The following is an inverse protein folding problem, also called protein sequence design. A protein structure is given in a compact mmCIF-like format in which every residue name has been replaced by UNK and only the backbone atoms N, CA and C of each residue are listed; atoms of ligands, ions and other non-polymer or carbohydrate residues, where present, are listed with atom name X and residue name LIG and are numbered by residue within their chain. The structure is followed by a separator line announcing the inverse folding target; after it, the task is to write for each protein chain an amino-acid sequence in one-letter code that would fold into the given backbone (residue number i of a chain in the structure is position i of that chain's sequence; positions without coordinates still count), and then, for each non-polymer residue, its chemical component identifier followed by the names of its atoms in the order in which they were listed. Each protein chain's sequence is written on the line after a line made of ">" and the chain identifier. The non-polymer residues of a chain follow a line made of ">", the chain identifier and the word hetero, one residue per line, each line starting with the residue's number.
data_IF_107731503566
#
_entry.id   IF_107731503566
#
_cell.length_a   1.000
_cell.length_b   1.000
_cell.length_c   1.000
_cell.angle_alpha   90.00
_cell.angle_beta   90.00
_cell.angle_gamma   90.00
#
_symmetry.space_group_name_H-M   'P 1'
#
loop_
_entity.id
_entity.type
_entity.pdbx_description
1 polymer ?
#
# COMPACT_ATOMS: atom_id res chain seq x y z
N UNK A 1 -8.28 15.09 0.72
CA UNK A 1 -8.08 14.74 -0.08
C UNK A 1 -9.16 13.60 -0.85
N UNK A 2 -9.25 13.52 -2.36
CA UNK A 2 -10.17 12.38 -3.11
C UNK A 2 -8.97 11.52 -3.72
N UNK A 3 -8.87 10.51 -3.62
CA UNK A 3 -8.28 9.42 -4.31
C UNK A 3 -9.37 8.22 -5.09
N UNK A 4 -8.64 7.93 -6.87
CA UNK A 4 -9.71 7.26 -7.30
C UNK A 4 -8.93 6.47 -7.99
N UNK A 5 -9.30 5.13 -8.48
CA UNK A 5 -8.76 4.04 -9.02
C UNK A 5 -8.63 4.36 -10.67
N UNK A 6 -7.89 4.67 -11.57
CA UNK A 6 -7.91 4.97 -12.52
C UNK A 6 -6.91 4.21 -13.71
N UNK A 7 -7.04 4.09 -14.96
CA UNK A 7 -6.55 3.48 -15.94
C UNK A 7 -6.02 4.39 -16.61
N UNK A 8 -4.55 4.22 -17.47
CA UNK A 8 -3.79 5.23 -18.54
C UNK A 8 -3.80 4.65 -19.55
N UNK A 9 -3.81 5.38 -20.41
CA UNK A 9 -3.72 5.07 -21.62
C UNK A 9 -2.73 4.02 -22.15
N UNK A 10 -1.64 3.80 -21.63
CA UNK A 10 -0.49 2.92 -21.63
C UNK A 10 -0.04 1.77 -20.67
N UNK A 11 -1.81 1.44 -20.40
CA UNK A 11 -1.99 0.26 -19.78
C UNK A 11 -1.80 0.20 -18.27
N UNK A 12 -0.97 1.30 -17.85
CA UNK A 12 -0.65 1.52 -16.45
C UNK A 12 -2.11 1.62 -15.63
N UNK A 13 -2.22 1.39 -14.59
CA UNK A 13 -3.41 1.47 -13.08
C UNK A 13 -2.93 2.40 -12.10
N UNK A 14 -4.07 2.64 -11.36
CA UNK A 14 -3.64 2.48 -9.84
C UNK A 14 -4.31 3.74 -9.40
N UNK A 15 -3.71 4.70 -7.89
CA UNK A 15 -4.73 5.52 -7.53
C UNK A 15 -4.44 6.84 -8.16
N UNK A 16 -5.02 7.45 -8.51
CA UNK A 16 -4.85 9.31 -8.49
C UNK A 16 -5.37 10.14 -7.62
N UNK A 17 -4.68 10.99 -7.07
CA UNK A 17 -5.12 11.56 -5.82
C UNK A 17 -5.98 12.92 -6.34
N UNK A 18 -6.76 13.71 -6.44
CA UNK A 18 -7.20 15.00 -6.56
C UNK A 18 -7.08 15.91 -4.89
N UNK A 19 -6.11 16.98 -5.43
CA UNK A 19 -6.13 17.39 -3.64
C UNK A 19 -7.68 18.58 -3.84
N UNK A 20 -7.85 18.39 -2.40
CA UNK A 20 -8.53 19.83 -1.61
C UNK A 20 -7.91 20.78 -1.43
N UNK A 21 -8.44 22.27 -0.46
CA UNK A 21 -7.91 22.79 0.06
C UNK A 21 -7.02 22.70 0.60
N UNK A 22 -7.05 21.59 1.40
CA UNK A 22 -5.85 21.76 3.10
C UNK A 22 -5.03 20.50 3.07
N UNK A 23 -4.90 19.70 1.46
CA UNK A 23 -4.52 19.04 1.15
C UNK A 23 -2.74 19.40 1.31
N UNK A 24 -1.47 18.64 1.42
CA UNK A 24 -0.61 18.56 0.68
C UNK A 24 -0.12 17.97 -0.60
N UNK A 25 0.99 18.73 -1.76
CA UNK A 25 1.13 18.23 -2.56
C UNK A 25 1.89 16.93 -2.59
N UNK A 26 1.47 15.67 -2.93
CA UNK A 26 2.43 14.80 -3.75
C UNK A 26 3.74 14.31 -4.37
N UNK A 27 4.56 13.97 -4.33
CA UNK A 27 5.31 14.26 -5.58
C UNK A 27 4.80 13.74 -7.07
N UNK A 28 3.51 13.03 -6.92
CA UNK A 28 2.85 12.58 -7.86
C UNK A 28 1.58 12.80 -7.97
N UNK A 29 1.04 13.15 -8.78
CA UNK A 29 -0.87 12.93 -8.37
C UNK A 29 -1.04 11.29 -8.53
N UNK A 30 -0.57 10.61 -9.27
CA UNK A 30 -1.06 8.90 -9.17
C UNK A 30 0.17 8.22 -8.82
N UNK A 31 -0.15 7.24 -7.91
CA UNK A 31 0.75 5.89 -7.77
C UNK A 31 0.31 5.12 -8.73
N UNK A 32 1.61 4.69 -9.81
CA UNK A 32 0.60 3.97 -10.78
C UNK A 32 1.72 2.75 -10.65
N UNK A 33 1.08 1.53 -11.52
CA UNK A 33 1.50 -0.30 -11.61
C UNK A 33 1.60 -0.21 -12.55
N UNK A 34 2.30 -0.98 -13.24
CA UNK A 34 2.15 -1.40 -14.76
C UNK A 34 1.76 -3.23 -15.07
N UNK A 35 0.77 -3.34 -13.61
CA UNK A 35 -0.17 -4.59 -14.31
C UNK A 35 -0.89 -4.36 -13.01
N UNK A 36 -2.47 -5.17 -13.61
CA UNK A 36 -3.04 -5.14 -12.06
C UNK A 36 -2.73 -6.41 -11.12
N UNK A 37 -3.64 -6.14 -10.12
CA UNK A 37 -4.10 -7.17 -9.11
C UNK A 37 -4.98 -7.96 -10.06
N UNK A 38 -4.75 -9.34 -9.85
CA UNK A 38 -6.15 -10.23 -10.74
C UNK A 38 -7.12 -10.30 -9.37
N UNK A 39 -7.37 -10.11 -8.07
CA UNK A 39 -7.96 -9.71 -7.06
C UNK A 39 -7.23 -8.74 -6.27
N UNK A 40 -8.90 -7.87 -5.94
CA UNK A 40 -8.52 -6.98 -5.15
C UNK A 40 -9.61 -6.79 -4.36
N UNK A 41 -9.07 -6.76 -2.65
CA UNK A 41 -10.28 -6.25 -1.63
C UNK A 41 -9.92 -5.19 -1.54
N UNK A 42 -11.27 -4.68 -1.38
CA UNK A 42 -12.13 -3.09 -0.94
C UNK A 42 -11.41 -2.17 -0.14
N UNK A 43 -11.21 -3.51 1.46
CA UNK A 43 -10.61 -2.44 2.69
C UNK A 43 -8.62 -2.90 2.08
N UNK A 44 -8.56 -3.52 1.62
CA UNK A 44 -7.20 -3.91 1.39
C UNK A 44 -6.73 -2.49 0.49
N UNK A 45 -7.54 -2.09 -0.40
CA UNK A 45 -7.35 -1.14 -1.67
C UNK A 45 -7.56 0.15 -0.86
N UNK A 46 -8.44 -0.12 0.14
CA UNK A 46 -8.84 1.46 1.20
C UNK A 46 -7.33 1.42 2.03
N UNK A 47 -6.70 1.11 2.74
CA UNK A 47 -5.26 0.73 3.25
C UNK A 47 -4.49 1.08 1.92
N UNK A 48 -4.17 0.47 0.78
CA UNK A 48 -3.01 0.91 -0.21
C UNK A 48 -3.75 1.99 -0.57
N UNK A 49 -4.41 2.67 -0.94
CA UNK A 49 -4.76 4.16 -1.42
C UNK A 49 -4.39 5.13 -0.11
N UNK A 50 -4.20 4.55 1.11
CA UNK A 50 -3.86 5.16 2.29
C UNK A 50 -2.81 5.49 2.61
N UNK A 51 -2.08 4.47 2.34
CA UNK A 51 -0.29 4.20 2.76
C UNK A 51 0.24 5.01 1.35
N UNK A 52 -0.42 5.19 0.54
CA UNK A 52 -0.04 5.65 -0.94
C UNK A 52 -0.13 7.32 -0.91
N UNK A 53 -0.67 8.10 -0.01
CA UNK A 53 -1.46 9.01 -0.16
C UNK A 53 -1.32 10.23 1.13
N UNK A 54 -1.58 9.21 2.32
CA UNK A 54 -2.42 9.57 3.76
C UNK A 54 -1.41 10.53 4.13
N UNK A 55 0.02 10.44 4.05
CA UNK A 55 1.02 11.51 4.74
C UNK A 55 0.41 13.10 3.88
N UNK A 56 0.21 13.08 2.66
CA UNK A 56 -0.16 14.22 1.90
C UNK A 56 -2.19 14.56 2.55
N UNK A 57 -2.37 14.11 3.19
CA UNK A 57 -4.04 14.30 3.14
C UNK A 57 -4.03 14.97 4.42
N UNK A 58 -5.11 16.04 4.52
CA UNK A 58 -5.93 16.50 5.88
C UNK A 58 -7.79 16.70 5.40
N UNK A 59 -8.29 16.27 6.56
CA UNK A 59 -9.47 16.66 6.35
C UNK A 59 -10.42 15.45 5.70
N UNK A 60 -11.51 15.89 4.80
CA UNK A 60 -11.99 14.55 4.39
C UNK A 60 -10.87 13.64 3.42
N UNK A 61 -10.94 12.01 3.45
CA UNK A 61 -10.39 11.42 2.96
C UNK A 61 -11.34 10.50 2.30
N UNK A 62 -11.57 10.96 0.66
CA UNK A 62 -12.84 10.17 -0.34
C UNK A 62 -11.70 9.03 -0.58
N UNK A 63 -11.81 7.74 -0.18
CA UNK A 63 -11.16 6.66 -0.96
C UNK A 63 -11.90 5.78 -2.26
N UNK A 64 -11.69 5.21 -2.72
CA UNK A 64 -12.29 4.80 -3.98
C UNK A 64 -12.93 3.59 -3.81
N UNK A 65 -13.82 3.16 -2.83
CA UNK A 65 -14.32 2.88 -2.44
C UNK A 65 -14.99 2.67 -0.90
N UNK A 66 -16.31 1.71 -0.65
CA UNK A 66 -16.35 1.97 0.68
C UNK A 66 -15.82 0.93 1.65
N UNK A 67 -14.84 1.69 2.54
CA UNK A 67 -14.68 0.68 3.47
C UNK A 67 -15.01 0.50 4.93
N UNK A 68 -14.72 -0.38 5.72
CA UNK A 68 -15.74 -0.99 6.67
C UNK A 68 -14.76 -0.30 8.00
N UNK A 69 -16.03 0.01 8.94
CA UNK A 69 -16.19 0.77 9.85
C UNK A 69 -14.50 0.32 10.58
N UNK A 70 -13.80 -0.51 10.93
CA UNK A 70 -12.59 -0.94 11.43
C UNK A 70 -11.37 -0.63 10.40
N UNK A 71 -11.35 -0.32 9.40
CA UNK A 71 -10.44 0.17 8.64
C UNK A 71 -10.32 1.50 8.36
N UNK A 72 -11.67 2.41 8.49
CA UNK A 72 -11.71 3.64 8.88
C UNK A 72 -11.37 3.91 9.81
N UNK A 73 -11.46 3.49 11.11
CA UNK A 73 -10.82 3.81 13.00
C UNK A 73 -9.10 3.07 12.87
N UNK A 74 -8.61 2.05 12.17
CA UNK A 74 -7.03 2.74 12.01
C UNK A 74 -6.31 3.53 11.00
N UNK A 75 -7.40 3.87 10.35
CA UNK A 75 -6.51 5.10 9.23
C UNK A 75 -6.55 6.26 10.68
N UNK A 76 -7.94 6.76 11.14
CA UNK A 76 -8.04 7.68 12.04
C UNK A 76 -6.90 7.56 12.76
N UNK A 77 -7.02 6.24 13.74
CA UNK A 77 -5.78 6.11 14.52
C UNK A 77 -4.50 6.39 13.94
N UNK A 78 -3.90 5.95 12.89
CA UNK A 78 -2.44 6.19 12.36
C UNK A 78 -2.34 7.86 12.47
N UNK A 79 -3.45 8.64 12.16
CA UNK A 79 -3.26 9.97 11.84
C UNK A 79 -3.29 11.05 13.15
N UNK A 80 -3.37 10.22 14.14
CA UNK A 80 -4.07 11.13 15.19
C UNK A 80 -3.51 12.41 15.54
N UNK A 81 -2.40 12.61 14.65
CA UNK A 81 -2.14 13.91 14.61
C UNK A 81 -2.70 14.90 13.60
N UNK A 82 -3.58 14.76 12.87
CA UNK A 82 -3.57 15.38 11.80
C UNK A 82 -5.68 15.12 12.02
N UNK A 83 -6.21 15.64 11.90
CA UNK A 83 -7.63 15.41 11.32
C UNK A 83 -7.92 14.74 10.28
N UNK A 84 -8.18 13.30 10.12
CA UNK A 84 -8.71 12.53 8.97
C UNK A 84 -9.97 12.23 8.82
N UNK A 85 -11.05 12.39 7.97
CA UNK A 85 -12.33 11.79 7.85
C UNK A 85 -12.30 10.82 6.90
N UNK A 86 -11.95 9.12 7.00
CA UNK A 86 -11.73 8.52 5.94
C UNK A 86 -13.18 8.29 5.43
N UNK A 87 -13.51 8.26 4.03
CA UNK A 87 -15.04 8.04 3.67
C UNK A 87 -14.64 7.64 2.05
N UNK A 88 -15.71 6.80 1.50
CA UNK A 88 -17.58 6.62 2.36
C UNK A 88 -17.10 5.26 3.31
N UNK A 89 -17.71 5.52 4.41
CA UNK A 89 -18.33 4.08 5.35
C UNK A 89 -19.35 3.38 4.66
N UNK A 90 -19.04 2.13 5.21
CA UNK A 90 -20.20 1.50 4.66
C UNK A 90 -20.19 0.23 6.26
N UNK A 91 -21.43 0.00 6.51
CA UNK A 91 -21.69 -0.47 7.65
C UNK A 91 -22.57 -1.88 7.63
N UNK A 92 -22.19 -2.45 6.64
CA UNK A 92 -22.78 -3.90 6.42
C UNK A 92 -21.58 -4.53 6.91
N UNK A 93 -21.67 -6.06 7.45
CA UNK A 93 -20.56 -6.83 7.66
C UNK A 93 -20.12 -7.13 6.40
N UNK A 94 -18.81 -6.97 6.13
CA UNK A 94 -17.60 -7.20 5.09
C UNK A 94 -17.19 -8.78 5.75
N UNK A 95 -16.95 -10.22 4.56
CA UNK A 95 -15.99 -10.77 5.18
C UNK A 95 -14.41 -10.03 4.98
N UNK A 96 -13.64 -10.30 5.69
CA UNK A 96 -12.45 -9.76 5.21
C UNK A 96 -11.35 -11.46 4.73
N UNK A 97 -10.75 -10.50 3.63
CA UNK A 97 -10.23 -11.51 2.65
C UNK A 97 -9.07 -12.76 3.69
N UNK A 98 -9.09 -13.88 3.80
CA UNK A 98 -8.04 -15.09 4.69
C UNK A 98 -6.91 -15.56 3.72
N UNK A 99 -6.15 -14.83 4.13
CA UNK A 99 -4.48 -15.31 3.85
C UNK A 99 -3.88 -16.87 4.15
N UNK A 100 -3.34 -17.09 3.64
CA UNK A 100 -2.90 -18.46 3.94
C UNK A 100 -1.30 -19.09 4.33
N UNK A 101 -0.55 -17.68 3.73
CA UNK A 101 0.80 -17.58 3.20
C UNK A 101 1.33 -16.64 3.73
N UNK A 102 2.74 -16.76 4.28
CA UNK A 102 4.07 -15.58 4.96
C UNK A 102 4.68 -15.28 3.14
N UNK A 103 4.51 -14.12 2.68
CA UNK A 103 4.76 -13.52 2.05
C UNK A 103 6.31 -12.61 2.24
N UNK A 104 7.50 -12.86 2.00
CA UNK A 104 8.30 -12.05 1.16
C UNK A 104 8.10 -10.68 0.24
N UNK A 105 8.07 -9.44 1.16
CA UNK A 105 8.08 -8.59 0.51
C UNK A 105 8.97 -7.37 0.40
N UNK A 106 9.48 -7.34 -0.77
CA UNK A 106 10.73 -6.45 -1.12
C UNK A 106 10.73 -5.49 -1.88
N UNK A 107 11.90 -4.24 -2.39
CA UNK A 107 11.49 -3.35 -2.64
C UNK A 107 12.82 -2.80 -4.08
N UNK A 108 13.77 -4.39 -4.12
CA UNK A 108 14.50 -4.45 -5.30
C UNK A 108 14.42 -5.71 -6.09
N UNK A 109 15.20 -6.08 -6.87
CA UNK A 109 15.47 -7.19 -7.61
C UNK A 109 15.93 -8.36 -6.69
N UNK A 110 16.79 -8.37 -5.30
CA UNK A 110 17.17 -9.46 -5.08
C UNK A 110 16.41 -9.95 -4.21
N UNK A 111 15.33 -9.52 -3.88
CA UNK A 111 13.77 -9.67 -3.56
C UNK A 111 13.64 -11.00 -4.60
N UNK A 112 13.95 -11.28 -5.42
CA UNK A 112 12.95 -11.99 -6.34
C UNK A 112 13.45 -13.24 -6.33
N UNK A 113 12.55 -13.93 -5.29
CA UNK A 113 12.95 -15.38 -4.96
C UNK A 113 12.22 -16.51 -5.62
N UNK A 114 12.66 -17.72 -6.10
CA UNK A 114 11.57 -18.53 -6.99
C UNK A 114 11.25 -19.50 -5.64
N UNK A 115 11.81 -19.29 -4.61
CA UNK A 115 11.65 -20.81 -3.38
C UNK A 115 11.00 -20.40 -2.69
N UNK A 116 10.36 -19.00 -2.33
CA UNK A 116 9.60 -18.39 -1.35
C UNK A 116 8.67 -17.68 -1.80
N UNK A 117 7.48 -17.50 -1.65
CA UNK A 117 6.30 -16.80 -1.51
C UNK A 117 7.31 -15.28 -1.37
N UNK A 118 6.84 -14.85 -2.68
CA UNK A 118 7.62 -13.64 -2.67
C UNK A 118 7.20 -12.10 -3.79
N UNK A 119 6.78 -10.82 -3.11
CA UNK A 119 5.87 -9.63 -3.71
C UNK A 119 6.94 -8.61 -4.12
N UNK A 120 7.53 -8.19 -5.12
CA UNK A 120 8.67 -7.58 -5.49
C UNK A 120 8.47 -6.20 -6.06
N UNK A 121 8.92 -5.06 -5.12
CA UNK A 121 7.77 -3.75 -6.35
C UNK A 121 9.31 -3.20 -6.50
N UNK A 122 9.39 -2.88 -8.09
CA UNK A 122 10.65 -2.34 -8.77
C UNK A 122 10.52 -0.97 -9.07
N UNK A 123 11.32 -0.18 -9.16
CA UNK A 123 11.23 1.16 -9.71
C UNK A 123 11.42 0.89 -10.72
N UNK A 124 10.06 1.88 -11.03
CA UNK A 124 9.56 2.02 -12.67
C UNK A 124 10.39 2.95 -13.52
N UNK A 125 11.65 3.95 -13.09
CA UNK A 125 12.87 3.91 -13.29
C UNK A 125 13.65 3.23 -14.07
N UNK A 126 13.62 1.97 -13.83
CA UNK A 126 14.86 1.11 -14.29
C UNK A 126 13.94 0.07 -15.14
N UNK A 127 12.73 -0.32 -14.53
CA UNK A 127 11.97 -1.66 -15.02
C UNK A 127 10.44 -1.34 -15.23
N UNK A 128 9.59 -1.86 -16.56
CA UNK A 128 8.61 -2.00 -17.31
C UNK A 128 7.99 -3.39 -16.86
N UNK A 129 6.75 -3.23 -16.53
CA UNK A 129 5.81 -4.42 -16.46
C UNK A 129 5.66 -4.98 -15.16
N UNK A 130 5.56 -6.17 -15.11
CA UNK A 130 4.96 -7.12 -14.45
C UNK A 130 5.46 -8.71 -14.48
N UNK A 131 6.00 -9.40 -13.46
CA UNK A 131 6.86 -10.65 -13.87
C UNK A 131 5.82 -11.64 -12.75
N UNK A 132 4.74 -12.24 -13.01
CA UNK A 132 4.52 -13.11 -12.40
C UNK A 132 5.08 -14.61 -12.33
N UNK A 133 5.47 -15.11 -11.48
CA UNK A 133 5.34 -17.10 -10.91
C UNK A 133 4.53 -17.67 -10.14
N UNK A 134 4.95 -18.80 -10.36
CA UNK A 134 4.17 -19.47 -9.26
C UNK A 134 3.54 -19.07 -7.67
N UNK A 135 4.74 -18.69 -7.44
CA UNK A 135 5.44 -18.33 -5.96
C UNK A 135 5.75 -16.49 -5.73
N UNK A 136 5.79 -16.08 -7.18
CA UNK A 136 6.34 -14.20 -7.04
C UNK A 136 5.84 -13.86 -7.30
N UNK A 137 5.44 -12.58 -7.71
CA UNK A 137 5.20 -11.31 -8.51
C UNK A 137 5.94 -10.44 -8.11
N UNK A 138 6.63 -9.75 -9.55
CA UNK A 138 7.14 -8.34 -9.66
C UNK A 138 6.92 -7.39 -10.18
N UNK A 139 6.62 -6.71 -9.94
CA UNK A 139 5.72 -5.20 -10.51
C UNK A 139 6.26 -3.93 -10.46
N UNK A 140 6.67 -3.73 -11.80
CA UNK A 140 7.11 -2.03 -11.68
C UNK A 140 6.01 -1.13 -11.23
N UNK A 141 6.30 -0.23 -10.58
CA UNK A 141 5.92 0.85 -10.10
C UNK A 141 6.41 2.47 -9.66
N UNK A 142 5.88 3.42 -9.67
CA UNK A 142 6.59 4.63 -9.28
C UNK A 142 6.28 4.98 -7.68
N UNK A 143 6.22 3.86 -7.35
CA UNK A 143 5.87 3.91 -5.59
C UNK A 143 7.01 4.74 -4.88
N UNK A 144 8.50 4.36 -4.96
CA UNK A 144 9.96 4.78 -4.80
C UNK A 144 9.55 6.04 -4.38
N UNK A 145 9.52 7.15 -5.42
CA UNK A 145 9.31 8.37 -5.67
C UNK A 145 8.49 9.10 -3.93
N UNK A 146 7.58 8.69 -3.98
CA UNK A 146 6.57 8.67 -3.08
C UNK A 146 7.27 8.72 -1.76
N UNK A 147 7.96 7.52 -1.74
CA UNK A 147 8.77 7.00 -0.16
C UNK A 147 9.61 7.66 -0.11
N UNK A 148 10.55 8.06 -1.05
CA UNK A 148 12.06 8.84 -1.69
C UNK A 148 11.30 10.45 -0.99
N UNK A 149 10.26 11.08 -1.27
CA UNK A 149 9.82 12.43 -1.16
C UNK A 149 9.03 12.24 1.14
N UNK A 150 9.41 11.39 1.24
CA UNK A 150 8.92 10.81 2.72
C UNK A 150 9.71 10.66 3.46
N UNK A 151 10.86 10.32 3.18
CA UNK A 151 12.10 9.33 3.63
C UNK A 151 12.75 10.77 3.90
N UNK A 152 14.11 10.59 5.64
CA UNK A 152 15.15 11.13 5.51
C UNK A 152 16.36 10.75 5.74
N UNK A 153 17.53 11.48 6.11
CA UNK A 153 18.72 10.53 5.86
C UNK A 153 18.87 9.61 7.17
N UNK A 154 17.96 9.45 8.19
CA UNK A 154 17.76 8.21 9.53
C UNK A 154 16.86 7.41 9.00
N UNK A 155 15.62 7.92 7.76
CA UNK A 155 14.33 7.20 8.53
C UNK A 155 13.58 7.15 6.95
N UNK A 156 13.97 5.77 6.45
CA UNK A 156 13.61 5.52 5.05
C UNK A 156 12.05 4.87 5.14
N UNK A 157 11.02 5.64 4.78
CA UNK A 157 9.78 5.35 4.14
C UNK A 157 9.30 4.63 3.53
N UNK A 158 8.70 3.17 3.73
CA UNK A 158 8.03 2.05 2.70
C UNK A 158 6.69 2.65 2.53
N UNK A 159 5.82 3.09 3.10
CA UNK A 159 4.48 3.28 3.04
C UNK A 159 4.36 3.05 1.39
N UNK A 160 4.55 3.82 0.54
CA UNK A 160 4.28 3.96 -0.84
C UNK A 160 4.20 2.21 -1.98
N UNK A 161 5.62 1.60 -1.61
CA UNK A 161 5.98 0.70 -1.83
C UNK A 161 5.37 -0.27 -1.11
N UNK A 162 4.72 -0.57 -0.13
CA UNK A 162 3.87 -1.39 0.84
C UNK A 162 2.38 -1.29 0.45
N UNK A 163 2.24 -0.10 0.12
CA UNK A 163 0.78 0.11 -0.47
C UNK A 163 0.93 -1.03 -1.85
N UNK A 164 1.51 -0.82 -2.47
CA UNK A 164 1.48 -2.00 -4.06
C UNK A 164 1.27 -3.21 -3.34
N UNK A 165 2.48 -3.81 -2.54
CA UNK A 165 2.14 -5.22 -2.06
C UNK A 165 0.88 -5.27 -1.48
N UNK A 166 0.33 -4.79 -0.71
CA UNK A 166 -1.03 -5.04 -0.66
C UNK A 166 -2.08 -4.73 -1.10
N UNK A 167 -2.04 -4.43 -2.50
CA UNK A 167 -2.84 -4.25 -3.64
C UNK A 167 -2.62 -6.13 -4.27
N UNK A 168 -1.27 -6.34 -3.89
CA UNK A 168 -1.29 -8.28 -4.52
C UNK A 168 -0.99 -9.22 -3.61
N UNK A 169 -1.48 -8.44 -2.17
CA UNK A 169 -1.95 -9.58 -1.29
C UNK A 169 -2.76 -10.74 -1.34
N UNK A 170 -3.63 -10.54 -1.91
CA UNK A 170 -4.89 -11.75 -2.48
C UNK A 170 -4.35 -12.79 -3.55
N UNK A 171 -3.73 -11.88 -5.06
CA UNK A 171 -3.00 -12.43 -5.49
C UNK A 171 -1.93 -13.74 -5.02
N UNK A 172 -1.47 -13.29 -4.09
CA UNK A 172 -0.64 -13.98 -3.66
C UNK A 172 -1.08 -14.78 -2.32
N UNK A 173 -2.66 -14.69 -1.70
CA UNK A 173 -3.00 -15.66 -0.45
C UNK A 173 -2.41 -14.97 0.74
N UNK A 174 -1.68 -13.65 0.97
CA UNK A 174 -0.82 -13.49 1.99
C UNK A 174 -1.42 -13.46 2.80
N UNK A 175 -1.30 -14.11 4.19
CA UNK A 175 -1.85 -13.98 5.39
C UNK A 175 -1.04 -12.76 6.29
N UNK A 176 0.20 -13.06 6.24
CA UNK A 176 1.37 -12.14 6.84
C UNK A 176 2.50 -11.20 5.90
N UNK A 177 3.12 -10.48 5.87
CA UNK A 177 4.13 -9.52 5.38
C UNK A 177 5.44 -10.16 5.95
N UNK A 178 6.25 -10.70 5.38
CA UNK A 178 7.95 -10.49 5.76
C UNK A 178 8.88 -9.66 5.05
N UNK A 179 9.14 -8.39 5.74
CA UNK A 179 9.99 -7.68 5.42
C UNK A 179 11.16 -7.44 5.95
N UNK A 180 12.25 -6.89 5.48
CA UNK A 180 13.41 -6.08 6.29
C UNK A 180 13.43 -4.95 6.44
N UNK A 181 13.00 -4.65 8.44
CA UNK A 181 12.77 -3.56 8.69
C UNK A 181 13.77 -2.61 9.55
N UNK A 182 15.28 -2.90 9.11
CA UNK A 182 16.85 -2.54 9.54
C UNK A 182 16.40 -1.04 9.51
N UNK A 183 16.23 0.05 8.73
CA UNK A 183 15.87 1.01 8.16
C UNK A 183 14.55 1.70 8.89
N UNK A 184 13.88 0.91 9.25
CA UNK A 184 12.52 1.39 10.01
C UNK A 184 12.27 2.05 11.19
N UNK A 185 11.86 3.07 11.73
CA UNK A 185 11.67 2.87 13.45
C UNK A 185 10.90 2.10 13.89
N UNK A 186 10.79 1.70 15.25
CA UNK A 186 10.02 0.79 15.69
C UNK A 186 9.09 1.53 16.09
N UNK A 187 8.40 2.84 16.27
CA UNK A 187 7.17 3.24 16.11
C UNK A 187 6.41 2.82 14.84
N UNK A 188 7.45 3.24 13.99
CA UNK A 188 6.39 2.95 12.14
C UNK A 188 6.36 1.68 11.91
N UNK A 189 7.20 0.81 12.38
CA UNK A 189 6.63 -1.11 12.39
C UNK A 189 5.38 -1.17 13.08
N UNK A 190 5.18 -0.55 14.29
CA UNK A 190 4.16 -0.85 14.82
C UNK A 190 2.94 -0.49 14.48
N UNK A 191 2.82 0.87 13.83
CA UNK A 191 1.89 1.70 12.98
C UNK A 191 1.20 0.99 11.35
N UNK A 192 2.55 0.88 11.29
CA UNK A 192 2.63 -0.41 9.86
C UNK A 192 1.66 -1.92 10.15
N UNK A 193 2.06 -2.04 11.55
CA UNK A 193 1.38 -3.77 11.69
C UNK A 193 0.01 -3.35 12.19
N UNK A 194 -0.37 -2.29 12.74
CA UNK A 194 -1.99 -1.88 13.38
C UNK A 194 -2.43 -1.84 12.37
N UNK A 195 -2.22 -0.94 11.01
CA UNK A 195 -2.91 -0.45 10.02
C UNK A 195 -3.34 -1.82 9.29
N UNK A 196 -2.13 -2.81 8.86
CA UNK A 196 -2.20 -3.87 8.11
C UNK A 196 -3.10 -5.39 9.03
N UNK A 197 -2.99 -4.82 9.73
CA UNK A 197 -3.88 -5.58 11.03
C UNK A 197 -5.43 -5.78 10.59
N UNK A 198 -6.07 -4.00 10.72
CA UNK A 198 -7.44 -4.09 10.48
C UNK A 198 -7.92 -4.51 9.02
N UNK A 199 -7.38 -4.91 8.03
CA UNK A 199 -7.46 -6.01 7.11
C UNK A 199 -7.15 -7.53 6.49
N UNK A 200 -6.56 -7.84 8.07
CA UNK A 200 -5.89 -9.16 8.39
C UNK A 200 -5.04 -9.42 7.35
N UNK A 201 -3.91 -8.63 7.37
CA UNK A 201 -2.48 -8.86 7.02
C UNK A 201 -1.45 -8.53 8.11
N UNK A 202 -1.10 -9.46 8.28
CA UNK A 202 -0.18 -9.86 9.67
C UNK A 202 1.34 -9.14 9.09
N UNK A 203 2.11 -8.63 9.83
CA UNK A 203 3.44 -8.16 9.58
C UNK A 203 4.60 -8.49 10.56
N UNK A 204 5.44 -9.04 9.88
CA UNK A 204 6.70 -9.66 10.97
C UNK A 204 8.40 -8.76 9.78
N UNK A 205 8.99 -8.14 10.86
CA UNK A 205 10.06 -7.52 10.22
C UNK A 205 11.60 -8.58 11.29
N UNK A 206 12.01 -8.59 10.06
CA UNK A 206 13.22 -9.06 10.37
C UNK A 206 14.45 -7.86 9.91
N UNK A 207 15.54 -8.36 11.11
CA UNK A 207 16.77 -7.21 10.87
C UNK A 207 17.85 -7.65 10.17
#
# INVERSE_FOLDING_TARGET
>A
MKITWKSTTYGQIGFHAELQEYDASPPAESLLIDHAPASMNLEREAIAAYLAFGHWTSGDLQLPHRLGPNTAAAIERDMKHVSVRPSPIEYYPKPLEIGTREVHVGFNESNLSQDVPSISILAASHWTGAIRSLSSIAVASNAFAFDFATSSERTQSIRAQLAVAVLFAGDMSADTFIMNGSRIPEHERERIAALLLAVRIGVQFTD
#
